data_IF_338869096398
#
_entry.id   IF_338869096398
#
_cell.length_a   1.000
_cell.length_b   1.000
_cell.length_c   1.000
_cell.angle_alpha   90.00
_cell.angle_beta   90.00
_cell.angle_gamma   90.00
#
_symmetry.space_group_name_H-M   'P 1'
#
loop_
_entity.id
_entity.type
_entity.pdbx_description
1 polymer ?
#
# COMPACT_ATOMS: atom_id res chain seq x y z
N UNK A 1 -16.47 11.59 -1.22
CA UNK A 1 -15.46 11.12 -0.80
C UNK A 1 -15.26 12.17 0.79
N UNK A 2 -14.84 11.27 1.79
CA UNK A 2 -15.06 11.75 2.76
C UNK A 2 -13.39 12.07 2.94
N UNK A 3 -13.77 13.49 3.58
CA UNK A 3 -12.85 14.20 4.44
C UNK A 3 -11.66 13.91 5.10
N UNK A 4 -10.32 13.81 4.78
CA UNK A 4 -9.09 13.31 5.16
C UNK A 4 -9.55 11.98 5.44
N UNK A 5 -10.36 11.23 5.01
CA UNK A 5 -10.11 10.05 4.97
C UNK A 5 -9.03 9.52 3.66
N UNK A 6 -8.26 8.60 4.05
CA UNK A 6 -7.27 7.64 2.92
C UNK A 6 -7.46 6.39 2.78
N UNK A 7 -7.98 6.29 1.46
CA UNK A 7 -8.34 4.30 1.24
C UNK A 7 -6.56 3.79 0.62
N UNK A 8 -6.55 2.99 1.53
CA UNK A 8 -5.24 2.22 0.88
C UNK A 8 -5.63 1.04 0.20
N UNK A 9 -5.29 0.89 -0.92
CA UNK A 9 -5.27 -0.23 -1.74
C UNK A 9 -4.34 -0.85 -2.24
N UNK A 10 -4.53 -2.21 -1.86
CA UNK A 10 -3.88 -3.36 -1.66
C UNK A 10 -3.49 -4.33 -2.68
N UNK A 11 -3.01 -3.70 -3.58
CA UNK A 11 -3.00 -4.94 -4.71
C UNK A 11 -2.40 -6.09 -4.33
N UNK A 12 -2.71 -7.50 -4.39
CA UNK A 12 -2.50 -8.68 -4.21
C UNK A 12 -2.63 -10.20 -5.12
N UNK A 13 -1.55 -10.92 -5.34
CA UNK A 13 -1.89 -12.57 -5.98
C UNK A 13 -1.42 -13.17 -5.42
N UNK A 14 -1.31 -14.19 -4.74
CA UNK A 14 -0.80 -15.34 -3.98
C UNK A 14 0.31 -14.80 -2.69
N UNK A 15 -0.19 -13.62 -2.54
CA UNK A 15 0.61 -12.99 -1.29
C UNK A 15 0.35 -13.61 0.25
N UNK A 16 0.03 -14.94 0.58
CA UNK A 16 -0.44 -15.54 2.15
C UNK A 16 0.71 -15.12 2.86
N UNK A 17 2.27 -15.08 2.44
CA UNK A 17 3.33 -15.10 3.22
C UNK A 17 3.21 -13.41 4.06
N UNK A 18 2.66 -12.50 3.47
CA UNK A 18 2.66 -11.00 3.45
C UNK A 18 1.80 -10.05 3.84
N UNK A 19 0.68 -10.67 3.20
CA UNK A 19 -0.61 -10.02 3.38
C UNK A 19 -0.93 -9.50 5.15
N UNK A 20 -0.97 -10.83 5.88
CA UNK A 20 -0.86 -10.60 7.11
C UNK A 20 -0.58 -9.40 8.02
N UNK A 21 0.96 -9.75 7.91
CA UNK A 21 1.99 -8.37 8.43
C UNK A 21 1.81 -7.36 7.77
N UNK A 22 1.35 -7.10 6.53
CA UNK A 22 1.34 -5.82 5.90
C UNK A 22 0.12 -4.96 6.61
N UNK A 23 -1.32 -5.73 6.75
CA UNK A 23 -2.15 -5.27 7.32
C UNK A 23 -2.20 -4.86 9.14
N UNK A 24 -1.45 -5.65 9.41
CA UNK A 24 -1.11 -5.37 10.82
C UNK A 24 -0.66 -4.24 11.09
N UNK A 25 0.64 -3.94 10.19
CA UNK A 25 1.36 -2.56 10.07
C UNK A 25 0.70 -1.08 9.50
N UNK A 26 -0.08 -1.77 8.58
CA UNK A 26 -1.40 -0.65 8.72
C UNK A 26 -2.01 -0.46 9.55
N UNK A 27 -2.69 -1.22 10.63
CA UNK A 27 -3.02 -1.13 11.33
C UNK A 27 -2.52 -0.10 12.80
N UNK A 28 -1.13 -0.32 12.68
CA UNK A 28 -0.29 0.06 13.54
C UNK A 28 -0.03 1.38 13.67
N UNK A 29 -0.75 1.79 11.92
CA UNK A 29 -0.40 3.60 11.69
C UNK A 29 -0.84 4.43 12.83
N UNK A 30 -0.44 5.61 13.32
CA UNK A 30 -0.70 6.77 13.95
C UNK A 30 -2.06 7.59 13.37
N UNK A 31 -1.85 7.74 12.45
CA UNK A 31 -3.21 7.84 11.31
C UNK A 31 -4.29 7.22 11.43
N UNK A 32 -5.35 7.43 12.03
CA UNK A 32 -6.37 6.47 12.01
C UNK A 32 -7.87 6.64 10.97
N UNK A 33 -7.85 7.63 9.85
CA UNK A 33 -8.93 7.94 9.50
C UNK A 33 -8.98 6.95 8.10
N UNK A 34 -8.20 5.70 8.20
CA UNK A 34 -8.33 5.21 6.98
C UNK A 34 -8.98 4.49 6.60
N UNK A 35 -9.57 3.82 5.63
CA UNK A 35 -10.07 1.93 5.01
C UNK A 35 -8.90 1.36 4.33
N UNK A 36 -9.07 0.09 4.49
CA UNK A 36 -8.05 -0.74 3.74
C UNK A 36 -9.18 -1.89 2.67
N UNK A 37 -8.72 -1.79 1.20
CA UNK A 37 -9.13 -2.42 -0.09
C UNK A 37 -8.69 -3.24 -0.44
N UNK A 38 -8.53 -4.08 -0.44
CA UNK A 38 -7.47 -5.37 -1.15
C UNK A 38 -8.61 -5.93 -2.51
N UNK A 39 -7.58 -5.64 -3.64
CA UNK A 39 -8.05 -5.92 -4.74
C UNK A 39 -6.87 -7.17 -5.21
N UNK A 40 -7.55 -8.11 -5.01
CA UNK A 40 -7.18 -9.97 -5.75
C UNK A 40 -7.43 -9.97 -7.32
N UNK A 41 -6.44 -10.47 -7.33
CA UNK A 41 -6.38 -11.10 -8.54
C UNK A 41 -6.58 -12.76 -8.75
N UNK A 42 -7.63 -13.03 -8.17
CA UNK A 42 -7.75 -14.28 -7.91
C UNK A 42 -6.67 -15.16 -7.15
N UNK A 43 -6.47 -14.91 -6.38
CA UNK A 43 -5.37 -15.27 -5.55
C UNK A 43 -6.10 -17.26 -5.15
N UNK A 44 -5.01 -18.49 -4.91
CA UNK A 44 -5.26 -19.65 -4.76
C UNK A 44 -5.03 -20.11 -3.44
N UNK A 45 -3.89 -19.09 -2.60
CA UNK A 45 -3.52 -19.58 -1.71
C UNK A 45 -4.57 -18.81 -0.48
N UNK A 46 -3.79 -18.81 0.89
CA UNK A 46 -4.89 -18.41 1.77
C UNK A 46 -4.47 -16.72 1.97
N UNK A 47 -4.46 -16.22 0.67
CA UNK A 47 -4.35 -14.27 0.91
C UNK A 47 -5.60 -13.80 1.25
N UNK A 48 -6.78 -14.37 0.58
CA UNK A 48 -8.37 -13.76 0.80
C UNK A 48 -8.50 -13.68 2.48
N UNK A 49 -8.67 -15.21 2.74
CA UNK A 49 -8.42 -15.69 3.87
C UNK A 49 -8.06 -14.82 5.03
N UNK A 50 -6.49 -15.18 4.95
CA UNK A 50 -5.82 -13.81 6.00
C UNK A 50 -6.25 -12.75 5.83
N UNK A 51 -6.62 -12.09 4.73
CA UNK A 51 -6.97 -10.22 5.08
C UNK A 51 -8.20 -10.54 5.72
N UNK A 52 -9.07 -11.10 5.17
CA UNK A 52 -10.62 -11.22 6.12
C UNK A 52 -9.92 -11.81 7.47
N UNK A 53 -9.30 -12.29 7.91
CA UNK A 53 -9.07 -12.30 9.55
C UNK A 53 -8.49 -11.26 10.23
N UNK A 54 -7.67 -10.58 9.30
CA UNK A 54 -6.94 -9.31 9.53
C UNK A 54 -7.74 -8.20 9.18
N UNK A 55 -9.19 -8.20 9.29
CA UNK A 55 -10.34 -7.56 9.76
C UNK A 55 -9.80 -6.22 8.27
N UNK A 56 -9.98 -6.61 7.15
CA UNK A 56 -10.15 -6.52 5.79
C UNK A 56 -11.89 -6.90 5.47
N UNK A 57 -12.66 -5.82 5.20
CA UNK A 57 -13.87 -5.88 4.54
C UNK A 57 -14.02 -5.86 3.23
N UNK A 58 -13.43 -4.82 2.50
CA UNK A 58 -13.83 -4.90 1.46
C UNK A 58 -12.32 -5.50 -0.07
N UNK A 59 -13.06 -5.94 -0.12
CA UNK A 59 -12.67 -7.22 -1.33
C UNK A 59 -13.01 -6.64 -2.86
N UNK A 60 -12.04 -6.27 -3.62
CA UNK A 60 -11.93 -6.48 -5.17
C UNK A 60 -11.67 -7.43 -5.80
N UNK A 61 -12.23 -8.57 -6.72
CA UNK A 61 -11.83 -9.36 -7.31
C UNK A 61 -11.46 -9.06 -8.90
N UNK A 62 -10.33 -9.16 -9.65
CA UNK A 62 -10.26 -9.26 -10.68
C UNK A 62 -9.63 -10.00 -11.49
N UNK A 63 -10.49 -10.73 -12.47
CA UNK A 63 -10.40 -12.09 -13.71
C UNK A 63 -8.67 -11.60 -14.35
N UNK A 64 -8.31 -10.43 -14.73
CA UNK A 64 -6.90 -10.04 -15.46
C UNK A 64 -6.57 -9.55 -14.66
N UNK A 65 -5.18 -9.61 -14.06
CA UNK A 65 -4.12 -8.47 -14.09
C UNK A 65 -3.15 -7.95 -14.60
N UNK A 66 -3.99 -6.71 -14.84
CA UNK A 66 -3.43 -5.51 -15.55
C UNK A 66 -2.67 -4.25 -14.16
N UNK A 67 -1.73 -4.20 -14.17
CA UNK A 67 -1.63 -3.19 -12.47
C UNK A 67 -2.62 -1.65 -12.94
N UNK A 68 -2.80 -1.20 -14.04
CA UNK A 68 -3.39 0.16 -13.83
C UNK A 68 -4.92 -0.24 -13.59
N UNK A 69 -5.16 -1.19 -13.98
CA UNK A 69 -7.00 -1.95 -13.97
C UNK A 69 -7.23 -2.28 -12.69
N UNK A 70 -6.21 -2.74 -12.08
CA UNK A 70 -6.23 -3.37 -10.63
C UNK A 70 -6.47 -1.92 -9.97
N UNK A 71 -5.68 -0.63 -9.89
CA UNK A 71 -5.81 0.21 -9.35
C UNK A 71 -6.75 1.34 -9.66
N UNK A 72 -7.35 1.54 -10.29
CA UNK A 72 -8.47 2.15 -11.12
C UNK A 72 -10.18 1.33 -10.26
N UNK A 73 -9.87 -0.04 -10.48
CA UNK A 73 -11.08 -0.56 -9.95
C UNK A 73 -11.11 -0.61 -8.09
N UNK A 74 -9.76 -0.41 -7.43
CA UNK A 74 -9.50 -0.26 -6.20
C UNK A 74 -10.03 1.20 -5.66
N UNK A 75 -9.75 2.21 -6.65
CA UNK A 75 -9.97 3.29 -6.64
C UNK A 75 -11.43 3.90 -6.90
N UNK A 76 -12.01 3.35 -7.59
CA UNK A 76 -13.46 3.17 -7.77
C UNK A 76 -14.75 2.78 -6.49
N UNK A 77 -13.73 1.96 -5.80
CA UNK A 77 -14.27 1.13 -4.72
C UNK A 77 -14.19 2.19 -3.55
N UNK A 78 -13.06 2.78 -3.83
CA UNK A 78 -13.19 3.79 -2.41
C UNK A 78 -13.71 4.90 -2.15
N UNK A 79 -13.70 5.15 -1.12
CA UNK A 79 -14.66 6.85 -0.37
C UNK A 79 -13.84 8.07 0.43
N UNK A 80 -12.12 7.31 0.16
CA UNK A 80 -11.09 8.31 0.49
C UNK A 80 -11.11 9.55 -0.20
N UNK A 81 -10.41 10.44 -0.28
CA UNK A 81 -10.38 11.72 -0.14
C UNK A 81 -8.80 11.42 -0.65
N UNK A 82 -8.07 10.81 -0.10
CA UNK A 82 -6.71 10.29 -0.47
C UNK A 82 -6.71 9.06 -0.72
N UNK A 83 -5.47 8.84 -2.33
CA UNK A 83 -5.36 7.21 -2.23
C UNK A 83 -4.03 6.61 -1.82
N UNK A 84 -3.89 5.32 -1.63
CA UNK A 84 -2.60 5.03 -1.13
C UNK A 84 -2.35 3.98 -1.86
N UNK A 85 -1.43 3.71 -2.30
CA UNK A 85 -1.28 2.69 -3.26
C UNK A 85 0.16 1.83 -2.60
N UNK A 86 -0.72 0.03 -2.15
CA UNK A 86 1.07 -0.29 -1.79
C UNK A 86 0.12 -1.87 -2.54
N UNK A 87 1.82 -2.98 -2.58
CA UNK A 87 1.41 -4.28 -2.96
C UNK A 87 1.92 -4.49 -1.38
N UNK A 88 1.15 -6.03 -1.38
CA UNK A 88 1.15 -6.23 -0.44
C UNK A 88 2.21 -6.70 0.88
N UNK A 89 3.49 -7.23 -0.33
CA UNK A 89 4.68 -7.22 0.23
C UNK A 89 5.09 -6.56 0.60
N UNK A 90 5.20 -4.98 0.44
CA UNK A 90 5.57 -3.85 0.87
C UNK A 90 4.96 -3.28 2.43
N UNK A 91 5.95 -3.37 3.22
CA UNK A 91 5.47 -2.96 4.66
C UNK A 91 6.00 -2.07 4.94
N UNK A 92 5.15 -1.04 5.62
CA UNK A 92 5.27 0.49 6.46
C UNK A 92 6.37 0.12 7.73
N UNK A 93 7.49 0.72 7.45
CA UNK A 93 8.60 0.67 7.86
C UNK A 93 8.50 0.95 9.65
N UNK A 94 7.74 2.07 9.83
CA UNK A 94 7.22 2.53 11.08
C UNK A 94 5.49 2.77 11.42
N UNK A 95 5.55 3.29 12.33
CA UNK A 95 4.13 3.68 12.66
C UNK A 95 3.52 5.46 12.32
N UNK A 96 4.53 6.32 12.16
CA UNK A 96 4.20 7.59 11.28
C UNK A 96 4.08 7.67 9.76
N UNK A 97 4.51 6.49 9.13
CA UNK A 97 4.47 6.64 7.80
C UNK A 97 3.27 6.86 6.71
N UNK A 98 1.88 6.78 7.04
CA UNK A 98 0.79 7.10 6.76
C UNK A 98 0.81 8.79 7.06
N UNK A 99 1.37 9.23 8.10
CA UNK A 99 1.03 10.43 8.94
C UNK A 99 2.19 11.00 8.22
N UNK A 100 3.49 10.92 7.88
CA UNK A 100 4.27 11.38 7.28
C UNK A 100 3.86 11.40 5.94
N UNK A 101 3.25 10.64 5.24
CA UNK A 101 2.69 11.03 3.60
C UNK A 101 1.30 11.79 3.43
N UNK A 102 0.71 11.81 4.43
CA UNK A 102 -0.27 12.52 4.48
C UNK A 102 -0.03 14.00 4.77
N UNK A 103 0.78 14.43 5.92
CA UNK A 103 1.29 15.47 6.16
C UNK A 103 2.23 16.42 4.75
N UNK A 104 2.87 15.26 4.03
CA UNK A 104 3.82 15.98 3.42
C UNK A 104 2.79 15.89 2.24
N UNK A 105 1.78 15.44 1.42
CA UNK A 105 1.13 15.62 0.07
C UNK A 105 0.31 16.83 0.48
N UNK A 106 0.00 17.06 1.83
CA UNK A 106 -0.92 18.33 2.17
C UNK A 106 0.33 19.75 2.54
N UNK A 107 1.97 19.35 2.52
CA UNK A 107 2.24 20.87 2.46
C UNK A 107 2.21 21.67 1.53
N UNK A 108 2.10 21.56 0.58
CA UNK A 108 2.04 22.38 -0.82
C UNK A 108 0.76 22.04 -1.70
N UNK A 109 -0.27 22.25 -2.04
CA UNK A 109 -1.19 22.64 -2.98
C UNK A 109 -1.21 21.93 -4.07
N UNK A 110 -0.06 22.12 -4.76
CA UNK A 110 0.81 22.22 -6.23
C UNK A 110 1.40 20.43 -6.70
N UNK A 111 1.20 19.91 -4.61
CA UNK A 111 1.65 18.28 -5.13
C UNK A 111 0.51 17.39 -5.63
N UNK A 112 0.82 16.93 -7.04
CA UNK A 112 -0.15 15.33 -7.48
C UNK A 112 -0.17 14.38 -6.51
N UNK A 113 0.84 14.01 -5.72
CA UNK A 113 1.07 12.80 -5.17
C UNK A 113 2.45 12.70 -4.89
N UNK A 114 2.90 12.51 -3.47
CA UNK A 114 3.95 11.45 -3.13
C UNK A 114 4.16 10.13 -2.28
N UNK A 115 5.34 9.42 -2.51
CA UNK A 115 5.67 8.60 -2.58
C UNK A 115 6.81 8.17 -1.64
N UNK A 116 7.36 7.21 -0.74
CA UNK A 116 8.02 6.77 0.10
C UNK A 116 9.16 6.15 -0.70
N UNK A 117 9.92 6.10 0.15
CA UNK A 117 11.24 5.28 -0.39
C UNK A 117 11.22 4.08 -0.05
N UNK A 118 11.69 2.75 -0.92
CA UNK A 118 11.87 1.70 -0.67
C UNK A 118 12.96 1.22 -0.59
N UNK A 119 13.15 0.74 1.00
CA UNK A 119 14.29 -0.05 1.49
C UNK A 119 14.07 -1.54 1.51
N UNK A 120 15.23 -2.28 0.73
CA UNK A 120 15.19 -3.71 1.03
C UNK A 120 15.18 -4.28 2.43
N UNK A 121 14.86 -5.56 2.38
CA UNK A 121 14.78 -6.35 3.98
C UNK A 121 16.18 -6.99 3.68
N UNK A 122 16.80 -7.30 5.31
CA UNK A 122 17.69 -8.08 5.58
C UNK A 122 17.81 -9.03 4.27
N UNK A 123 17.15 -9.50 4.49
CA UNK A 123 17.15 -10.85 3.18
C UNK A 123 16.51 -10.65 2.11
N UNK A 124 16.10 -9.70 1.59
CA UNK A 124 16.54 -9.18 0.34
C UNK A 124 17.51 -9.65 -0.53
N UNK A 125 17.36 -10.43 -1.72
CA UNK A 125 18.82 -10.23 -2.83
C UNK A 125 19.35 -9.08 -2.77
N UNK A 126 20.76 -9.57 -2.93
CA UNK A 126 21.66 -8.38 -3.81
C UNK A 126 21.23 -8.02 -4.68
N UNK A 127 20.72 -8.53 -5.63
CA UNK A 127 20.52 -7.75 -7.30
C UNK A 127 18.71 -6.61 -6.59
N UNK A 128 18.22 -7.17 -5.61
CA UNK A 128 16.87 -6.41 -5.38
C UNK A 128 17.51 -4.99 -4.29
N UNK A 129 18.75 -5.47 -3.62
CA UNK A 129 19.31 -4.14 -3.16
C UNK A 129 19.40 -3.16 -3.94
N UNK A 130 20.53 -3.64 -4.84
CA UNK A 130 21.37 -2.80 -5.90
C UNK A 130 20.29 -1.98 -6.28
N UNK A 131 18.90 -2.71 -7.29
CA UNK A 131 18.07 -2.05 -7.87
C UNK A 131 17.24 -1.09 -6.88
N UNK A 132 16.97 -1.51 -5.65
CA UNK A 132 16.31 -0.19 -4.54
C UNK A 132 17.23 0.85 -4.70
N UNK A 133 18.52 0.74 -4.51
CA UNK A 133 19.61 1.65 -3.95
C UNK A 133 19.72 2.48 -5.44
N UNK A 134 19.92 2.03 -7.13
CA UNK A 134 19.46 2.79 -8.16
C UNK A 134 18.56 3.89 -8.61
N UNK A 135 17.07 3.15 -7.95
CA UNK A 135 15.93 3.55 -8.48
C UNK A 135 15.76 4.77 -7.16
N UNK A 136 15.99 4.13 -5.76
CA UNK A 136 15.73 5.57 -4.85
C UNK A 136 17.08 6.47 -4.19
N UNK A 137 18.15 5.66 -4.34
CA UNK A 137 19.58 6.66 -3.94
C UNK A 137 19.64 6.02 -2.66
N UNK A 138 20.61 6.78 -1.76
CA UNK A 138 21.28 6.97 -0.48
C UNK A 138 20.09 8.34 0.39
N UNK A 139 20.37 9.21 -0.46
CA UNK A 139 19.67 10.37 0.23
C UNK A 139 18.22 10.41 -0.11
N UNK A 140 17.67 11.67 1.20
CA UNK A 140 16.38 11.65 0.86
C UNK A 140 16.12 12.35 -0.39
N UNK A 141 15.22 12.98 -1.40
CA UNK A 141 14.81 13.24 -2.60
C UNK A 141 13.38 13.81 -2.94
N UNK A 142 13.06 15.25 -2.36
CA UNK A 142 11.84 15.46 -2.95
C UNK A 142 12.01 15.78 -4.11
N UNK A 143 11.00 15.34 -5.19
CA UNK A 143 10.75 15.52 -6.30
C UNK A 143 9.45 16.15 -6.96
#
# INVERSE_FOLDING_TARGET
MEKNLISIIIRTKNEERWIGLCIERIKKQTYKNFEIILVDSFSEDKTVEKAKRNGVEKIVKIKEYKPGKAINMGIEASKGQYIVILSAHCLPINSNWLTDLFEEINSDPKLAGVYGKQVPMDFSSDEDKRDLLIVFGEDERIQ
#
